data_IF_471784135002
#
_entry.id   IF_471784135002
#
_cell.length_a   1.000
_cell.length_b   1.000
_cell.length_c   1.000
_cell.angle_alpha   90.00
_cell.angle_beta   90.00
_cell.angle_gamma   90.00
#
_symmetry.space_group_name_H-M   'P 1'
#
loop_
_entity.id
_entity.type
_entity.pdbx_description
1 polymer ?
#
# COMPACT_ATOMS: atom_id res chain seq x y z
N UNK A 1 6.59 15.93 100.25
CA UNK A 1 7.79 17.03 99.83
C UNK A 1 7.14 16.96 98.58
N UNK A 2 7.22 18.68 98.01
CA UNK A 2 7.47 18.67 96.89
C UNK A 2 6.22 19.09 95.63
N UNK A 3 5.57 19.99 95.70
CA UNK A 3 4.79 19.95 94.54
C UNK A 3 5.59 20.55 93.46
N UNK A 4 4.69 19.94 92.08
CA UNK A 4 5.09 20.96 90.99
C UNK A 4 3.51 20.97 90.58
N UNK A 5 2.99 22.43 90.31
CA UNK A 5 1.83 22.71 89.27
C UNK A 5 2.16 22.84 88.04
N UNK A 6 1.77 22.31 87.27
CA UNK A 6 1.64 22.64 85.83
C UNK A 6 0.05 23.30 84.96
N UNK A 7 0.56 24.58 84.74
CA UNK A 7 -0.31 25.14 84.25
C UNK A 7 -0.48 24.97 82.66
N UNK A 8 -2.15 24.01 81.93
CA UNK A 8 -2.64 24.27 80.85
C UNK A 8 -2.82 25.89 80.46
N UNK A 9 -1.89 26.23 79.03
CA UNK A 9 -2.32 26.74 78.63
C UNK A 9 -3.12 26.69 77.25
N UNK A 10 -4.33 26.85 77.25
CA UNK A 10 -5.38 26.48 75.91
C UNK A 10 -5.30 27.43 75.02
N UNK A 11 -4.30 27.17 73.85
CA UNK A 11 -4.57 28.11 72.54
C UNK A 11 -5.57 27.98 71.65
N UNK A 12 -6.60 28.62 71.48
CA UNK A 12 -7.56 28.83 70.59
C UNK A 12 -7.43 28.82 69.49
N UNK A 13 -7.04 27.95 67.97
CA UNK A 13 -6.78 28.19 67.04
C UNK A 13 -8.34 27.67 66.03
N UNK A 14 -8.59 29.25 65.85
CA UNK A 14 -9.61 29.33 64.65
C UNK A 14 -9.23 28.95 63.60
N UNK A 15 -9.60 28.01 63.02
CA UNK A 15 -9.49 27.58 61.81
C UNK A 15 -10.69 28.31 60.68
N UNK A 16 -10.00 29.44 60.03
CA UNK A 16 -10.46 29.80 58.53
C UNK A 16 -10.24 28.81 57.64
N UNK A 17 -12.05 28.37 57.59
CA UNK A 17 -12.24 27.56 55.82
C UNK A 17 -12.48 28.33 54.87
N UNK A 18 -11.42 28.72 53.98
CA UNK A 18 -11.23 28.97 52.64
C UNK A 18 -11.91 28.39 51.77
N UNK A 19 -13.40 28.49 51.66
CA UNK A 19 -13.73 27.61 50.32
C UNK A 19 -12.93 28.18 49.22
N UNK A 20 -11.75 27.64 48.60
CA UNK A 20 -11.33 28.02 47.28
C UNK A 20 -12.33 26.84 46.10
N UNK A 21 -13.06 27.25 45.69
CA UNK A 21 -13.84 26.88 44.36
C UNK A 21 -12.73 26.67 43.20
N UNK A 22 -12.58 25.68 43.20
CA UNK A 22 -11.72 25.00 41.78
C UNK A 22 -12.51 25.25 40.60
N UNK A 23 -12.59 26.42 39.91
CA UNK A 23 -12.47 26.74 38.13
C UNK A 23 -12.72 25.81 37.69
N UNK A 24 -13.14 24.39 37.15
CA UNK A 24 -12.59 23.74 36.26
C UNK A 24 -13.10 24.22 34.90
N UNK A 25 -11.68 24.28 34.71
CA UNK A 25 -11.96 24.55 33.31
C UNK A 25 -11.69 23.84 32.21
N UNK A 26 -12.95 23.54 31.66
CA UNK A 26 -13.16 22.53 30.95
C UNK A 26 -12.20 22.58 29.61
N UNK A 27 -11.46 22.25 29.00
CA UNK A 27 -10.24 22.26 27.83
C UNK A 27 -11.41 22.71 26.50
N UNK A 28 -11.45 23.46 26.30
CA UNK A 28 -12.14 24.12 24.76
C UNK A 28 -11.45 22.85 23.91
N UNK A 29 -12.70 22.70 23.54
CA UNK A 29 -12.20 21.47 21.82
C UNK A 29 -11.30 22.67 21.63
N UNK A 30 -9.99 21.62 20.94
CA UNK A 30 -9.01 22.31 20.36
C UNK A 30 -9.32 22.62 18.44
N UNK A 31 -9.95 23.45 18.31
CA UNK A 31 -10.31 23.54 16.94
C UNK A 31 -9.14 23.35 15.65
N UNK A 32 -8.88 21.99 15.69
CA UNK A 32 -7.91 21.75 14.47
C UNK A 32 -8.42 22.30 13.13
N UNK A 33 -7.91 23.22 12.93
CA UNK A 33 -7.67 23.92 11.63
C UNK A 33 -7.82 22.90 10.29
N UNK A 34 -8.98 22.76 9.80
CA UNK A 34 -9.34 22.23 8.25
C UNK A 34 -8.21 22.10 7.53
N UNK A 35 -7.51 21.45 7.15
CA UNK A 35 -6.76 20.53 6.13
C UNK A 35 -7.11 21.24 5.02
N UNK A 36 -8.24 21.85 4.62
CA UNK A 36 -8.37 22.41 3.15
C UNK A 36 -8.73 24.19 3.80
N UNK A 37 -8.73 25.20 2.24
CA UNK A 37 -8.12 24.54 1.31
C UNK A 37 -6.66 23.57 1.21
N UNK A 38 -6.50 22.66 0.24
CA UNK A 38 -5.38 22.00 -0.22
C UNK A 38 -4.57 21.59 -1.70
N UNK A 39 -3.29 21.99 -1.74
CA UNK A 39 -3.31 21.81 -3.00
C UNK A 39 -1.78 20.68 -2.81
N UNK A 40 -2.19 19.94 -3.99
CA UNK A 40 -1.45 18.69 -4.05
C UNK A 40 -0.67 18.78 -5.18
N UNK A 41 0.34 17.99 -5.45
CA UNK A 41 0.90 17.58 -6.66
C UNK A 41 1.04 15.50 -7.19
N UNK A 42 0.32 15.66 -7.84
CA UNK A 42 -0.13 14.15 -7.99
C UNK A 42 1.52 13.53 -8.55
N UNK A 43 0.63 12.08 -9.02
CA UNK A 43 1.97 11.27 -9.73
C UNK A 43 2.75 11.83 -10.80
N UNK A 44 1.86 12.51 -11.82
CA UNK A 44 2.11 13.28 -13.38
C UNK A 44 2.73 14.95 -12.79
N UNK A 45 3.31 15.23 -11.61
CA UNK A 45 3.59 16.34 -11.14
C UNK A 45 2.26 17.34 -11.48
N UNK A 46 1.42 16.95 -11.65
CA UNK A 46 0.37 18.14 -11.90
C UNK A 46 -0.73 18.83 -10.20
N UNK A 47 -0.99 19.98 -10.67
CA UNK A 47 -1.44 20.48 -8.81
C UNK A 47 -2.71 20.01 -8.98
N UNK A 48 -3.18 19.62 -7.91
CA UNK A 48 -4.95 19.68 -8.15
C UNK A 48 -4.85 20.45 -6.60
N UNK A 49 -5.97 21.08 -7.10
CA UNK A 49 -7.12 21.77 -6.28
C UNK A 49 -7.90 21.09 -5.17
N UNK A 50 -8.05 20.94 -3.45
CA UNK A 50 -9.21 20.21 -3.03
C UNK A 50 -9.45 21.60 -2.18
N UNK A 51 -10.59 22.08 -2.31
CA UNK A 51 -11.24 23.83 -1.91
C UNK A 51 -11.83 23.12 -0.25
N UNK A 52 -12.42 21.94 -0.42
CA UNK A 52 -13.07 21.69 0.91
C UNK A 52 -12.70 20.13 0.83
N UNK A 53 -13.54 19.68 2.48
CA UNK A 53 -13.30 18.00 2.20
C UNK A 53 -13.79 17.54 1.09
N UNK A 54 -13.64 16.29 0.67
CA UNK A 54 -14.67 16.21 -0.39
C UNK A 54 -15.65 14.48 0.25
N UNK A 55 -16.55 14.88 -0.17
CA UNK A 55 -17.74 14.23 0.07
C UNK A 55 -17.89 12.89 -0.69
N UNK A 56 -17.89 12.64 -1.59
CA UNK A 56 -18.25 12.27 -3.10
C UNK A 56 -16.97 11.53 -3.55
N UNK A 57 -16.81 10.37 -3.38
CA UNK A 57 -15.37 9.76 -3.75
C UNK A 57 -15.68 9.08 -5.48
N UNK A 58 -15.03 9.31 -6.06
CA UNK A 58 -14.85 7.59 -7.35
C UNK A 58 -13.31 7.58 -7.31
N UNK A 59 -13.08 5.89 -7.30
CA UNK A 59 -11.57 5.69 -7.47
C UNK A 59 -11.91 4.71 -8.21
N UNK A 60 -10.55 4.73 -9.10
CA UNK A 60 -10.28 3.70 -10.32
C UNK A 60 -8.89 3.51 -10.39
N UNK A 61 -8.81 2.36 -9.35
CA UNK A 61 -7.86 1.59 -8.90
C UNK A 61 -7.64 0.64 -7.82
N UNK A 62 -7.62 -0.68 -7.94
CA UNK A 62 -7.96 -1.74 -6.77
C UNK A 62 -7.21 -1.21 -5.36
N UNK A 63 -5.87 -0.73 -5.52
CA UNK A 63 -5.24 0.09 -4.35
C UNK A 63 -5.30 0.94 -4.00
N UNK A 64 -5.87 1.94 -5.30
CA UNK A 64 -6.35 3.53 -4.30
C UNK A 64 -7.42 3.47 -3.40
N UNK A 65 -8.50 2.10 -3.71
CA UNK A 65 -9.63 1.68 -3.29
C UNK A 65 -9.25 1.15 -2.06
N UNK A 66 -8.17 0.60 -1.34
CA UNK A 66 -7.51 -0.15 -0.23
C UNK A 66 -6.86 0.65 -0.02
N UNK A 67 -6.61 1.85 -0.01
CA UNK A 67 -6.14 3.05 0.63
C UNK A 67 -7.15 4.15 1.08
N UNK A 68 -8.01 4.42 0.18
CA UNK A 68 -8.91 4.85 1.16
C UNK A 68 -9.92 4.82 2.21
N UNK A 69 -10.07 3.23 1.95
CA UNK A 69 -10.94 2.28 2.88
C UNK A 69 -9.94 2.49 4.27
N UNK A 70 -8.41 2.27 4.19
CA UNK A 70 -7.62 1.91 5.23
C UNK A 70 -7.54 3.10 5.90
N UNK A 71 -8.14 4.45 5.02
CA UNK A 71 -7.78 5.86 5.64
C UNK A 71 -8.86 6.31 6.54
N UNK A 72 -10.44 4.82 6.16
CA UNK A 72 -11.39 5.78 6.86
C UNK A 72 -12.34 6.43 5.74
N UNK A 73 -12.08 7.12 4.51
CA UNK A 73 -13.34 7.48 3.54
C UNK A 73 -13.79 6.18 2.56
N UNK A 74 -13.59 5.29 2.92
CA UNK A 74 -14.53 4.28 2.19
C UNK A 74 -15.76 4.31 2.39
N UNK A 75 -16.90 5.09 3.62
CA UNK A 75 -18.01 5.53 3.64
C UNK A 75 -18.61 6.62 2.49
N UNK A 76 -17.34 7.55 2.30
CA UNK A 76 -17.57 8.47 1.41
C UNK A 76 -16.89 7.78 -0.18
N UNK A 77 -16.77 6.56 -0.44
CA UNK A 77 -16.54 6.35 -1.86
C UNK A 77 -17.91 5.72 -2.41
N UNK A 78 -18.08 6.65 -3.50
CA UNK A 78 -19.90 5.92 -3.78
C UNK A 78 -19.44 5.50 -5.82
N UNK A 79 -18.20 5.43 -5.98
CA UNK A 79 -17.97 4.79 -7.15
C UNK A 79 -16.55 4.00 -7.16
N UNK A 80 -16.48 2.71 -7.48
CA UNK A 80 -14.77 1.58 -7.88
C UNK A 80 -15.09 1.72 -9.05
N UNK A 81 -13.40 0.84 -9.67
CA UNK A 81 -13.52 0.60 -10.69
C UNK A 81 -13.88 -1.44 -10.77
N UNK A 82 -14.02 -1.60 -11.48
CA UNK A 82 -14.88 -3.43 -11.81
C UNK A 82 -13.42 -4.49 -11.14
N UNK A 83 -12.44 -4.02 -10.41
CA UNK A 83 -11.36 -4.90 -10.24
C UNK A 83 -11.25 -4.41 -8.53
N UNK A 84 -11.78 -3.26 -8.07
CA UNK A 84 -11.85 -2.87 -6.50
C UNK A 84 -12.40 -4.11 -5.89
N UNK A 85 -12.58 -5.20 -5.08
CA UNK A 85 -13.35 -5.87 -4.26
C UNK A 85 -12.69 -6.48 -2.81
N UNK A 86 -11.50 -5.32 -2.73
CA UNK A 86 -11.05 -5.53 -1.11
C UNK A 86 -10.77 -3.97 -0.96
N UNK A 87 -11.79 -3.49 0.16
CA UNK A 87 -11.89 -4.72 1.21
C UNK A 87 -13.29 -5.11 0.71
N UNK A 88 -13.93 -6.35 1.43
CA UNK A 88 -15.22 -6.33 0.72
C UNK A 88 -16.18 -6.05 0.38
N UNK A 89 -16.45 -4.84 1.63
CA UNK A 89 -17.12 -3.20 1.28
C UNK A 89 -16.56 -2.64 0.05
N UNK A 90 -15.82 -2.47 -0.53
CA UNK A 90 -15.80 -2.15 -1.96
C UNK A 90 -16.16 -2.72 -2.87
N UNK A 91 -16.76 -3.73 -3.33
CA UNK A 91 -17.30 -4.43 -4.61
C UNK A 91 -19.32 -3.89 -4.25
N UNK A 92 -19.37 -3.52 -3.21
CA UNK A 92 -20.89 -3.02 -2.37
C UNK A 92 -21.34 -1.64 -3.25
N UNK A 93 -20.02 -1.21 -3.72
CA UNK A 93 -20.18 0.34 -4.61
C UNK A 93 -20.82 0.43 -6.25
N UNK A 94 -20.81 1.26 -6.56
CA UNK A 94 -21.00 1.59 -7.93
C UNK A 94 -20.22 1.43 -8.93
N UNK A 95 -19.92 0.43 -9.77
CA UNK A 95 -18.86 0.36 -10.43
C UNK A 95 -18.83 1.17 -12.02
N UNK A 96 -17.77 1.51 -11.92
CA UNK A 96 -17.92 2.61 -12.79
C UNK A 96 -16.59 2.16 -14.19
N UNK A 97 -16.59 0.81 -14.33
CA UNK A 97 -16.17 0.30 -15.64
C UNK A 97 -14.81 -0.38 -15.18
N UNK A 98 -14.30 -1.44 -15.96
CA UNK A 98 -13.10 -2.17 -15.87
C UNK A 98 -11.42 -1.62 -16.67
N UNK A 99 -10.80 -2.05 -17.12
CA UNK A 99 -9.90 -1.61 -18.38
C UNK A 99 -9.89 0.07 -19.26
N UNK A 100 -11.67 -0.47 -19.80
CA UNK A 100 -11.89 1.11 -20.40
C UNK A 100 -12.90 1.74 -18.74
N UNK A 101 -12.55 2.69 -18.52
CA UNK A 101 -13.80 3.69 -17.87
C UNK A 101 -15.15 4.00 -18.03
N UNK A 102 -15.76 3.74 -17.48
CA UNK A 102 -17.60 4.05 -18.23
C UNK A 102 -17.57 5.72 -17.49
N UNK A 103 -17.00 6.36 -18.83
CA UNK A 103 -17.04 7.84 -18.46
C UNK A 103 -18.49 8.88 -17.82
N UNK A 104 -19.80 8.35 -18.64
CA UNK A 104 -20.70 8.62 -18.13
C UNK A 104 -21.32 7.83 -16.52
N UNK A 105 -20.77 7.03 -16.26
CA UNK A 105 -20.95 6.17 -14.70
C UNK A 105 -20.60 7.33 -13.67
N UNK A 106 -19.30 7.74 -14.35
CA UNK A 106 -18.07 8.64 -13.36
C UNK A 106 -19.13 9.81 -13.05
N UNK A 107 -19.45 10.55 -14.29
CA UNK A 107 -20.12 11.91 -14.00
C UNK A 107 -21.60 11.44 -13.51
N UNK A 108 -22.40 10.64 -13.80
CA UNK A 108 -23.44 10.60 -13.00
C UNK A 108 -23.65 10.53 -11.68
N UNK A 109 -22.66 9.84 -10.98
CA UNK A 109 -22.41 9.93 -9.70
C UNK A 109 -21.55 11.08 -8.68
N UNK A 110 -21.77 12.38 -9.34
CA UNK A 110 -21.39 13.75 -9.35
C UNK A 110 -20.01 13.27 -8.53
N UNK A 111 -18.61 13.16 -8.61
CA UNK A 111 -17.39 12.69 -7.34
C UNK A 111 -17.16 14.58 -7.33
N UNK A 112 -16.80 14.64 -6.05
CA UNK A 112 -15.80 16.21 -5.88
C UNK A 112 -14.60 15.87 -5.88
N UNK A 113 -14.11 14.36 -5.69
CA UNK A 113 -12.61 14.12 -6.52
C UNK A 113 -12.71 12.41 -6.82
N UNK A 114 -11.99 12.71 -8.07
CA UNK A 114 -11.41 11.07 -9.16
C UNK A 114 -10.51 10.94 -8.67
N UNK A 115 -10.27 9.71 -8.03
CA UNK A 115 -8.61 9.43 -7.53
C UNK A 115 -8.91 8.11 -8.79
N UNK A 116 -7.16 8.01 -9.45
CA UNK A 116 -7.00 6.95 -10.93
C UNK A 116 -5.81 6.91 -10.70
N UNK A 117 -5.55 5.60 -11.12
CA UNK A 117 -4.21 5.31 -11.98
C UNK A 117 -4.00 5.95 -13.07
N UNK A 118 -2.73 5.87 -13.94
CA UNK A 118 -2.13 6.80 -14.77
C UNK A 118 -3.14 5.67 -16.06
N UNK A 119 -3.71 6.67 -16.52
CA UNK A 119 -3.93 6.23 -18.25
C UNK A 119 -2.93 6.40 -19.56
N UNK A 120 -3.20 6.04 -20.27
CA UNK A 120 -2.16 6.29 -21.88
C UNK A 120 -3.36 7.10 -22.80
N UNK A 121 -4.57 6.80 -22.33
CA UNK A 121 -5.76 6.50 -23.66
C UNK A 121 -6.60 7.58 -23.34
N UNK A 122 -6.23 8.88 -22.52
CA UNK A 122 -6.69 10.48 -22.90
C UNK A 122 -7.86 10.13 -21.54
N UNK A 123 -8.19 9.17 -20.87
CA UNK A 123 -9.60 9.13 -20.10
C UNK A 123 -9.11 10.10 -18.94
N UNK A 124 -8.19 10.37 -18.39
CA UNK A 124 -7.77 11.44 -17.45
C UNK A 124 -8.47 12.92 -18.07
N UNK A 125 -8.09 12.86 -19.25
CA UNK A 125 -8.11 14.73 -20.22
C UNK A 125 -9.54 14.47 -20.36
N UNK A 126 -10.43 13.98 -20.48
CA UNK A 126 -11.53 13.75 -20.61
C UNK A 126 -12.55 13.69 -19.66
N UNK A 127 -11.88 13.09 -17.90
CA UNK A 127 -12.51 13.41 -16.96
C UNK A 127 -12.46 15.10 -16.69
N UNK A 128 -11.42 15.04 -16.85
CA UNK A 128 -11.00 16.70 -16.65
C UNK A 128 -12.03 17.93 -17.52
N UNK A 129 -11.65 17.48 -18.57
CA UNK A 129 -12.65 18.38 -19.73
C UNK A 129 -13.81 18.47 -18.96
N UNK A 130 -14.70 17.29 -18.53
CA UNK A 130 -15.80 17.49 -18.00
C UNK A 130 -16.07 17.76 -16.12
N UNK A 131 -14.94 19.23 -15.99
CA UNK A 131 -14.83 19.91 -14.93
C UNK A 131 -14.42 19.12 -13.37
N UNK A 132 -14.55 17.06 -13.90
CA UNK A 132 -13.86 17.00 -12.39
C UNK A 132 -12.69 17.17 -11.95
N UNK A 133 -12.62 17.30 -10.60
CA UNK A 133 -11.14 16.80 -10.35
C UNK A 133 -10.29 15.89 -10.02
N UNK A 134 -9.09 15.54 -10.63
CA UNK A 134 -8.53 14.06 -10.71
C UNK A 134 -7.22 14.54 -10.20
N UNK A 135 -7.08 13.26 -9.46
CA UNK A 135 -5.65 13.35 -8.87
C UNK A 135 -5.12 11.90 -9.12
N UNK A 136 -3.98 11.79 -9.77
CA UNK A 136 -3.47 10.34 -10.16
C UNK A 136 -2.43 10.12 -9.50
N UNK A 137 -2.67 8.79 -8.90
CA UNK A 137 -1.62 8.07 -8.09
C UNK A 137 -1.19 6.73 -9.42
N UNK A 138 0.22 6.63 -8.99
CA UNK A 138 0.88 5.96 -9.87
C UNK A 138 2.03 5.34 -9.36
N UNK A 139 2.18 4.77 -8.31
CA UNK A 139 3.32 4.09 -7.59
C UNK A 139 4.02 3.09 -7.95
N UNK A 140 5.35 3.27 -8.36
CA UNK A 140 6.23 2.29 -8.94
C UNK A 140 7.21 1.87 -8.60
N UNK A 141 7.39 2.06 -6.85
CA UNK A 141 8.42 1.63 -6.02
C UNK A 141 7.68 1.22 -4.35
N UNK A 142 8.44 0.43 -3.60
CA UNK A 142 7.67 0.51 -2.47
C UNK A 142 7.79 1.64 -1.21
N UNK A 143 8.80 2.57 -1.85
CA UNK A 143 8.81 3.99 -0.90
C UNK A 143 7.59 4.65 -1.71
N UNK A 144 7.20 4.68 -3.03
CA UNK A 144 6.12 5.26 -3.32
C UNK A 144 4.65 4.90 -2.58
N UNK A 145 4.33 3.47 -2.25
CA UNK A 145 3.60 3.08 -1.48
C UNK A 145 3.34 4.41 -0.13
N UNK A 146 4.26 4.23 0.46
CA UNK A 146 4.15 4.73 1.66
C UNK A 146 4.00 6.79 1.32
N UNK A 147 4.33 7.02 -0.10
CA UNK A 147 3.99 8.47 -0.38
C UNK A 147 2.29 8.30 -0.48
N UNK A 148 2.09 7.32 -0.93
CA UNK A 148 0.87 7.58 -1.66
C UNK A 148 -0.39 7.51 -0.29
N UNK A 149 0.24 6.75 0.22
CA UNK A 149 -0.79 6.74 2.24
C UNK A 149 -0.94 8.61 2.39
N UNK A 150 0.18 8.93 2.53
CA UNK A 150 0.41 10.72 2.71
C UNK A 150 -0.72 11.53 1.78
N UNK A 151 0.01 11.26 0.52
CA UNK A 151 -0.99 11.96 -0.67
C UNK A 151 -2.68 11.44 -0.43
N UNK A 152 -2.97 10.27 -0.42
CA UNK A 152 -4.35 10.35 -0.36
C UNK A 152 -4.65 10.93 1.42
N UNK A 153 -3.83 10.46 2.10
CA UNK A 153 -4.75 11.20 3.63
C UNK A 153 -4.83 12.58 3.29
N UNK A 154 -3.64 13.25 3.08
CA UNK A 154 -4.04 14.92 2.71
C UNK A 154 -5.37 15.07 1.74
N UNK A 155 -5.94 14.48 0.78
CA UNK A 155 -6.54 14.43 -0.34
C UNK A 155 -7.78 14.14 0.35
N UNK A 156 -8.17 13.39 1.69
CA UNK A 156 -9.20 13.05 1.93
C UNK A 156 -9.39 13.79 3.29
N UNK A 157 -8.61 14.13 4.43
CA UNK A 157 -8.85 14.76 5.36
C UNK A 157 -8.01 14.27 6.40
N UNK A 158 -7.39 12.71 6.34
CA UNK A 158 -7.09 11.87 7.06
C UNK A 158 -6.07 10.99 7.69
N UNK A 159 -5.51 11.00 8.40
CA UNK A 159 -4.08 10.48 9.17
C UNK A 159 -3.01 9.42 7.87
N UNK A 160 -2.94 10.27 6.89
CA UNK A 160 -2.53 9.32 5.93
C UNK A 160 -0.83 9.05 6.09
N UNK A 161 0.06 10.52 7.13
CA UNK A 161 0.99 10.00 7.53
C UNK A 161 1.21 8.98 8.59
N UNK A 162 0.13 8.88 9.82
CA UNK A 162 0.26 7.62 10.83
C UNK A 162 0.45 6.00 9.74
N UNK A 163 -0.81 6.08 8.96
CA UNK A 163 -0.36 4.92 7.65
C UNK A 163 0.44 4.87 6.83
N UNK A 164 1.17 5.86 6.55
CA UNK A 164 2.76 5.53 5.65
C UNK A 164 4.05 5.44 6.69
N UNK A 165 3.87 5.37 7.93
CA UNK A 165 4.81 5.15 8.79
C UNK A 165 4.45 3.69 9.31
N UNK A 166 3.02 3.54 9.34
CA UNK A 166 3.03 1.84 9.58
C UNK A 166 3.34 0.85 8.82
N UNK A 167 2.95 0.96 7.25
CA UNK A 167 3.66 0.53 6.26
C UNK A 167 5.07 0.47 6.02
N UNK A 168 6.18 1.60 6.27
CA UNK A 168 7.26 1.97 6.35
C UNK A 168 7.79 1.07 7.86
N UNK A 169 7.45 1.22 8.27
CA UNK A 169 7.67 -0.03 10.15
C UNK A 169 7.86 -1.41 9.31
N UNK A 170 6.67 -1.76 9.00
CA UNK A 170 6.01 -3.39 8.48
C UNK A 170 7.49 -3.43 7.32
N UNK A 171 7.77 -2.66 6.26
CA UNK A 171 8.78 -3.09 5.33
C UNK A 171 9.98 -2.99 6.01
N UNK A 172 10.37 -1.92 6.77
CA UNK A 172 11.65 -2.06 7.63
C UNK A 172 12.05 -3.20 8.46
N UNK A 173 11.28 -3.72 9.14
CA UNK A 173 11.01 -4.74 9.81
C UNK A 173 11.41 -6.60 8.66
N UNK A 174 10.89 -6.42 7.71
CA UNK A 174 12.04 -7.10 6.55
C UNK A 174 12.81 -7.38 6.59
N UNK A 175 13.40 -5.87 6.15
CA UNK A 175 14.53 -5.63 5.24
C UNK A 175 15.36 -5.69 6.72
N UNK A 176 15.29 -5.93 7.99
CA UNK A 176 16.22 -5.84 9.00
C UNK A 176 16.40 -7.58 9.14
N UNK A 177 15.10 -8.47 8.89
CA UNK A 177 15.65 -9.79 9.30
C UNK A 177 16.45 -10.71 7.91
N UNK A 178 16.26 -9.68 7.25
CA UNK A 178 16.94 -10.12 5.28
C UNK A 178 18.23 -9.52 5.22
N UNK A 179 18.36 -8.80 6.30
CA UNK A 179 19.50 -7.53 5.86
C UNK A 179 21.50 -8.50 6.30
N UNK A 180 21.26 -9.45 7.41
CA UNK A 180 22.31 -10.56 7.42
C UNK A 180 22.24 -12.02 6.82
N UNK A 181 21.33 -11.80 5.53
CA UNK A 181 21.64 -13.19 4.91
C UNK A 181 22.65 -13.71 4.44
N UNK A 182 23.67 -14.59 4.47
CA UNK A 182 24.96 -14.81 3.67
C UNK A 182 24.55 -15.39 2.32
N UNK A 183 23.50 -15.57 1.84
CA UNK A 183 23.53 -15.69 0.19
C UNK A 183 21.35 -15.14 -0.13
N UNK A 184 21.95 -15.02 -1.37
CA UNK A 184 20.87 -14.34 -1.96
C UNK A 184 20.59 -15.21 -2.83
N UNK A 185 19.33 -15.88 -3.25
CA UNK A 185 19.15 -16.46 -4.20
C UNK A 185 18.21 -16.17 -5.35
N UNK A 186 18.86 -16.18 -6.77
CA UNK A 186 17.82 -15.79 -8.22
C UNK A 186 16.91 -15.84 -8.37
N UNK A 187 15.88 -15.28 -8.20
CA UNK A 187 14.05 -15.04 -7.85
C UNK A 187 13.94 -14.83 -9.72
N UNK A 188 13.16 -15.80 -10.11
CA UNK A 188 12.11 -15.44 -11.44
C UNK A 188 11.00 -14.93 -10.72
N UNK A 189 10.23 -14.17 -11.16
CA UNK A 189 8.98 -14.02 -10.92
C UNK A 189 8.44 -13.48 -12.52
N UNK A 190 7.23 -14.60 -12.50
CA UNK A 190 6.11 -14.74 -13.57
C UNK A 190 5.00 -14.41 -13.85
N UNK A 191 4.68 -13.06 -14.63
CA UNK A 191 3.37 -12.56 -14.70
C UNK A 191 2.60 -13.08 -15.82
N UNK A 192 3.34 -13.23 -17.15
CA UNK A 192 2.11 -13.57 -18.18
C UNK A 192 3.09 -14.84 -18.51
N UNK A 193 2.65 -15.99 -18.91
CA UNK A 193 3.27 -16.80 -19.87
C UNK A 193 2.44 -17.17 -21.01
N UNK A 194 1.29 -16.65 -21.20
CA UNK A 194 0.47 -17.30 -22.60
C UNK A 194 0.88 -17.49 -23.45
N UNK A 195 2.09 -16.30 -23.92
CA UNK A 195 2.74 -16.75 -25.14
C UNK A 195 4.65 -17.66 -23.97
N UNK A 196 4.68 -18.90 -24.63
CA UNK A 196 5.66 -19.42 -24.11
C UNK A 196 6.93 -18.64 -24.64
N UNK A 197 7.14 -17.57 -25.76
CA UNK A 197 8.10 -17.33 -26.26
C UNK A 197 8.57 -15.64 -25.81
N UNK A 198 7.68 -15.52 -25.40
CA UNK A 198 8.04 -13.42 -24.69
C UNK A 198 7.29 -13.63 -23.66
N UNK A 199 7.39 -14.42 -22.17
CA UNK A 199 7.33 -14.43 -20.98
C UNK A 199 7.67 -13.24 -20.65
N UNK A 200 6.44 -12.34 -19.75
CA UNK A 200 6.33 -11.23 -19.06
C UNK A 200 7.02 -11.43 -17.70
N UNK A 201 7.99 -11.13 -16.68
CA UNK A 201 8.59 -10.79 -15.88
C UNK A 201 8.34 -9.54 -15.13
N UNK A 202 9.05 -9.34 -14.30
CA UNK A 202 9.06 -7.80 -13.39
C UNK A 202 10.97 -7.56 -13.24
N UNK A 203 11.18 -6.12 -13.53
CA UNK A 203 12.75 -5.55 -13.74
C UNK A 203 12.58 -4.29 -12.76
N UNK A 204 13.85 -3.69 -13.49
CA UNK A 204 13.85 -2.70 -12.41
C UNK A 204 12.77 -1.26 -12.72
N UNK A 205 12.62 -0.51 -11.83
CA UNK A 205 11.64 0.40 -11.36
C UNK A 205 9.73 -0.40 -11.28
N UNK A 206 9.74 -1.42 -11.24
CA UNK A 206 8.66 -2.20 -10.77
C UNK A 206 9.03 -2.52 -8.99
N UNK A 207 7.73 -1.92 -8.46
CA UNK A 207 7.72 -1.99 -6.92
C UNK A 207 7.83 -3.57 -6.60
N UNK A 208 7.47 -4.69 -7.50
CA UNK A 208 7.79 -6.19 -7.39
C UNK A 208 9.36 -6.78 -7.15
N UNK A 209 9.94 -6.04 -7.80
CA UNK A 209 11.56 -5.89 -7.85
C UNK A 209 12.01 -5.24 -6.48
N UNK A 210 11.54 -4.28 -6.25
CA UNK A 210 11.81 -3.79 -4.72
C UNK A 210 11.39 -4.88 -3.86
N UNK A 211 10.44 -5.48 -3.67
CA UNK A 211 9.85 -6.76 -2.62
C UNK A 211 10.83 -7.87 -2.92
N UNK A 212 11.34 -8.26 -4.30
CA UNK A 212 12.25 -9.15 -4.05
C UNK A 212 13.79 -8.85 -3.43
N UNK A 213 14.15 -7.83 -3.87
CA UNK A 213 15.43 -7.19 -3.08
C UNK A 213 15.07 -6.88 -1.39
N UNK A 214 14.24 -6.75 -0.98
CA UNK A 214 13.49 -6.39 0.42
C UNK A 214 13.61 -7.34 1.07
N UNK A 215 12.97 -8.66 0.55
CA UNK A 215 13.09 -10.52 0.63
C UNK A 215 14.42 -10.97 0.55
N UNK A 216 15.17 -10.39 0.07
CA UNK A 216 17.06 -10.68 0.51
C UNK A 216 17.34 -11.57 -0.95
N UNK A 217 16.37 -11.55 -2.25
CA UNK A 217 16.92 -12.66 -3.45
C UNK A 217 17.43 -11.31 -4.50
N UNK A 218 17.61 -11.97 -5.67
CA UNK A 218 18.19 -11.45 -7.12
C UNK A 218 17.24 -11.53 -7.51
N UNK A 219 16.64 -10.07 -8.56
CA UNK A 219 15.43 -10.65 -9.58
C UNK A 219 16.80 -10.95 -10.75
N UNK A 220 15.98 -12.29 -11.75
CA UNK A 220 17.33 -12.60 -12.54
C UNK A 220 16.82 -11.50 -13.57
N UNK A 221 15.49 -10.53 -13.59
CA UNK A 221 16.00 -9.69 -14.51
C UNK A 221 16.35 -8.01 -14.13
N UNK A 222 17.23 -8.12 -12.92
CA UNK A 222 17.60 -6.39 -12.52
C UNK A 222 18.29 -6.20 -13.57
N UNK A 223 18.69 -6.59 -14.64
CA UNK A 223 19.59 -5.67 -15.49
C UNK A 223 18.62 -5.06 -16.95
N UNK A 224 17.35 -5.47 -16.60
CA UNK A 224 16.21 -5.23 -17.92
C UNK A 224 16.05 -3.85 -18.11
N UNK A 225 16.05 -3.44 -19.44
CA UNK A 225 15.95 -1.48 -19.36
C UNK A 225 14.04 -1.26 -19.48
N UNK A 226 13.29 -2.09 -18.70
CA UNK A 226 12.13 -1.53 -18.54
C UNK A 226 11.07 -2.47 -17.02
N UNK A 227 10.36 -1.94 -16.13
CA UNK A 227 9.65 -2.79 -15.29
C UNK A 227 8.93 -3.45 -15.36
N UNK A 228 8.51 -4.09 -16.87
CA UNK A 228 8.17 -5.07 -17.08
C UNK A 228 8.55 -6.00 -18.33
N UNK A 229 9.71 -6.57 -18.49
CA UNK A 229 10.32 -7.23 -19.79
C UNK A 229 9.64 -8.52 -20.12
N UNK A 230 10.00 -8.67 -21.08
CA UNK A 230 10.18 -9.92 -21.92
C UNK A 230 11.24 -10.68 -21.84
N UNK A 231 11.13 -12.07 -21.42
CA UNK A 231 12.35 -12.96 -20.99
C UNK A 231 12.12 -14.31 -22.46
N UNK A 232 13.01 -14.68 -22.39
CA UNK A 232 12.80 -15.97 -23.62
C UNK A 232 13.04 -17.07 -22.72
N UNK A 233 12.95 -18.18 -22.81
CA UNK A 233 12.83 -19.89 -22.41
C UNK A 233 14.41 -19.60 -22.09
N UNK A 234 14.84 -19.37 -23.01
CA UNK A 234 16.69 -19.59 -23.37
C UNK A 234 17.20 -18.71 -22.14
N UNK A 235 16.72 -17.24 -22.14
CA UNK A 235 16.93 -15.99 -20.89
C UNK A 235 17.08 -17.06 -19.36
N UNK A 236 15.81 -17.55 -19.22
CA UNK A 236 15.76 -17.56 -18.26
C UNK A 236 16.17 -18.93 -17.66
N UNK A 237 16.21 -19.70 -18.62
CA UNK A 237 17.29 -21.32 -18.49
C UNK A 237 18.94 -21.10 -18.32
N UNK A 238 19.40 -19.78 -18.66
CA UNK A 238 20.86 -19.40 -18.51
C UNK A 238 20.86 -18.79 -17.18
N UNK A 239 19.67 -18.03 -16.86
CA UNK A 239 20.08 -17.09 -15.34
C UNK A 239 19.73 -18.53 -14.44
N UNK A 240 19.00 -19.52 -14.33
CA UNK A 240 19.20 -21.03 -13.74
C UNK A 240 18.57 -19.94 -12.59
N UNK A 241 17.66 -20.20 -12.47
CA UNK A 241 16.77 -18.96 -11.02
C UNK A 241 16.80 -20.25 -10.02
N UNK A 242 16.75 -20.03 -8.39
CA UNK A 242 17.21 -20.66 -7.47
C UNK A 242 15.59 -20.66 -7.19
N UNK A 243 14.68 -19.77 -7.42
CA UNK A 243 13.21 -19.62 -7.18
C UNK A 243 12.54 -19.15 -8.16
N UNK A 244 11.08 -19.70 -8.27
CA UNK A 244 10.22 -19.13 -9.55
C UNK A 244 8.62 -18.62 -8.57
N UNK A 245 8.58 -17.78 -8.92
CA UNK A 245 7.27 -16.88 -8.02
C UNK A 245 6.27 -16.61 -8.78
N UNK A 246 4.55 -17.54 -9.11
CA UNK A 246 3.83 -17.44 -9.72
C UNK A 246 2.78 -16.35 -8.96
N UNK A 247 2.07 -14.94 -9.84
CA UNK A 247 0.90 -14.60 -9.09
C UNK A 247 -0.15 -15.71 -9.50
N UNK A 248 -1.02 -16.14 -8.80
CA UNK A 248 -2.02 -16.99 -8.60
C UNK A 248 -3.48 -16.38 -9.11
N UNK A 249 -3.25 -15.64 -10.47
CA UNK A 249 -4.08 -15.06 -10.95
C UNK A 249 -4.30 -16.10 -12.29
N UNK A 250 -4.90 -14.93 -13.30
CA UNK A 250 -5.56 -16.18 -14.60
C UNK A 250 -4.94 -16.30 -15.43
N UNK A 251 -3.44 -15.35 -15.26
CA UNK A 251 -2.82 -15.29 -16.77
C UNK A 251 -1.62 -15.91 -16.32
N UNK A 252 -1.30 -16.42 -14.99
CA UNK A 252 0.11 -16.90 -14.65
C UNK A 252 -0.29 -18.55 -14.93
N UNK A 253 0.70 -19.02 -14.86
CA UNK A 253 1.16 -20.69 -15.25
C UNK A 253 0.75 -21.27 -13.64
N UNK A 254 0.42 -22.71 -13.41
CA UNK A 254 0.65 -23.96 -12.43
C UNK A 254 2.21 -23.83 -12.11
N UNK A 255 2.24 -24.10 -10.82
CA UNK A 255 3.58 -24.43 -10.46
C UNK A 255 4.24 -26.21 -11.44
N UNK A 256 2.99 -27.01 -11.41
CA UNK A 256 3.01 -28.02 -12.35
C UNK A 256 3.20 -27.75 -14.08
N UNK A 257 2.94 -26.88 -14.26
CA UNK A 257 2.50 -26.71 -15.74
C UNK A 257 4.45 -25.83 -15.89
N UNK A 258 4.65 -25.28 -15.16
CA UNK A 258 6.03 -24.33 -14.95
C UNK A 258 7.18 -25.82 -15.40
N UNK A 259 6.90 -26.22 -14.38
CA UNK A 259 8.09 -27.74 -14.25
C UNK A 259 7.68 -28.27 -15.61
N UNK A 260 6.91 -28.75 -15.94
CA UNK A 260 6.48 -29.68 -16.58
C UNK A 260 7.08 -28.80 -18.80
N UNK A 261 7.72 -27.05 -18.27
CA UNK A 261 8.40 -26.75 -19.65
C UNK A 261 9.43 -27.45 -20.05
N UNK A 262 9.51 -27.73 -21.75
CA UNK A 262 10.51 -28.23 -22.14
C UNK A 262 12.25 -27.85 -21.68
N UNK A 263 13.04 -28.69 -21.35
CA UNK A 263 14.27 -27.83 -20.72
C UNK A 263 14.28 -27.47 -19.51
N UNK A 264 13.33 -27.22 -18.90
CA UNK A 264 13.32 -26.38 -17.41
C UNK A 264 13.54 -27.58 -16.35
N UNK A 265 13.65 -28.68 -16.64
CA UNK A 265 13.89 -29.65 -15.35
C UNK A 265 15.55 -29.42 -15.10
N UNK A 266 16.81 -28.74 -15.84
CA UNK A 266 17.58 -28.23 -15.12
C UNK A 266 17.92 -27.27 -14.28
N UNK A 267 16.82 -26.08 -14.33
CA UNK A 267 16.31 -25.54 -13.59
C UNK A 267 16.81 -25.67 -12.21
N UNK A 268 17.50 -24.71 -11.01
CA UNK A 268 17.89 -24.85 -9.63
C UNK A 268 16.49 -24.85 -9.24
N UNK A 269 15.26 -23.99 -9.48
CA UNK A 269 13.81 -24.10 -8.82
C UNK A 269 13.27 -25.17 -9.08
N UNK A 270 13.40 -25.48 -10.19
CA UNK A 270 12.49 -26.68 -10.61
C UNK A 270 13.19 -28.52 -9.93
N UNK A 271 14.36 -28.42 -9.70
CA UNK A 271 14.76 -29.84 -9.36
C UNK A 271 14.98 -29.38 -7.98
N UNK A 272 14.55 -28.37 -7.26
CA UNK A 272 14.65 -28.30 -5.82
C UNK A 272 13.18 -28.00 -5.31
N UNK A 273 12.41 -28.22 -5.99
CA UNK A 273 10.79 -27.74 -5.90
C UNK A 273 10.60 -26.35 -5.38
N UNK A 274 11.25 -25.31 -5.48
CA UNK A 274 10.78 -23.68 -5.10
C UNK A 274 10.19 -23.31 -6.12
N UNK A 275 9.23 -23.71 -6.88
CA UNK A 275 8.37 -22.95 -7.21
C UNK A 275 6.74 -23.10 -6.72
N UNK A 276 6.46 -21.51 -6.56
CA UNK A 276 5.75 -20.91 -5.16
C UNK A 276 4.51 -20.19 -6.32
N UNK A 277 3.22 -20.38 -5.54
CA UNK A 277 2.71 -19.18 -6.07
C UNK A 277 2.35 -18.30 -4.90
N UNK A 278 1.62 -17.22 -4.98
CA UNK A 278 1.59 -15.85 -3.96
C UNK A 278 0.19 -14.92 -4.57
N UNK A 279 -0.40 -14.64 -3.41
CA UNK A 279 -1.47 -13.93 -3.84
C UNK A 279 -1.45 -12.79 -4.59
N UNK A 280 -2.22 -12.92 -5.75
CA UNK A 280 -1.97 -11.74 -6.77
C UNK A 280 -2.77 -10.50 -5.85
N UNK A 281 -3.81 -9.90 -5.06
CA UNK A 281 -4.14 -8.87 -4.22
C UNK A 281 -3.20 -8.51 -3.69
N UNK A 282 -2.36 -9.60 -2.97
CA UNK A 282 -2.00 -8.86 -2.26
C UNK A 282 0.00 -8.38 -3.34
N UNK A 283 0.22 -8.97 -4.19
CA UNK A 283 1.47 -8.86 -4.77
C UNK A 283 1.47 -7.62 -6.48
N UNK A 284 0.01 -7.97 -6.28
CA UNK A 284 -0.14 -7.00 -7.92
C UNK A 284 -0.86 -5.98 -7.66
N UNK A 285 -0.84 -5.41 -6.53
CA UNK A 285 -1.64 -4.24 -5.75
C UNK A 285 -0.70 -3.13 -4.81
N UNK A 286 0.00 -2.27 -5.44
CA UNK A 286 0.94 -1.67 -4.58
C UNK A 286 0.45 -0.91 -3.73
N UNK A 287 -0.29 -1.55 -2.67
CA UNK A 287 -1.50 -0.95 -1.81
C UNK A 287 -1.25 -0.87 -0.22
N UNK A 288 -1.90 -0.21 0.81
CA UNK A 288 -1.59 -0.34 2.23
C UNK A 288 -0.60 -1.53 2.72
N UNK A 289 -1.31 -2.77 1.88
CA UNK A 289 -1.07 -4.02 2.56
C UNK A 289 1.09 -4.85 2.09
N UNK A 290 1.45 -3.30 1.58
CA UNK A 290 2.80 -3.80 0.86
C UNK A 290 3.63 -4.55 2.01
N UNK A 291 3.38 -4.00 2.86
CA UNK A 291 4.67 -4.82 4.26
C UNK A 291 4.14 -6.15 4.03
N UNK A 292 2.65 -6.79 4.00
CA UNK A 292 2.56 -8.11 4.10
C UNK A 292 3.09 -8.38 3.05
N UNK A 293 3.08 -7.99 1.65
CA UNK A 293 3.87 -8.63 0.29
C UNK A 293 5.20 -9.02 0.22
N UNK A 294 6.21 -8.10 0.89
CA UNK A 294 7.03 -7.89 1.54
C UNK A 294 7.56 -9.20 2.35
N UNK A 295 6.64 -9.29 3.46
CA UNK A 295 6.61 -10.31 4.46
C UNK A 295 6.43 -12.09 3.62
N UNK A 296 5.55 -11.67 3.10
CA UNK A 296 5.71 -13.01 2.08
C UNK A 296 6.21 -13.60 0.77
N UNK A 297 6.79 -12.52 0.86
CA UNK A 297 7.72 -12.61 -0.24
C UNK A 297 8.96 -13.20 0.06
N UNK A 298 9.69 -12.61 1.71
CA UNK A 298 10.87 -12.83 2.13
C UNK A 298 10.68 -14.25 2.94
N UNK A 299 9.13 -14.85 3.02
CA UNK A 299 8.91 -16.35 3.66
C UNK A 299 9.22 -17.48 2.38
N UNK A 300 8.94 -16.94 1.28
CA UNK A 300 9.23 -17.49 0.25
C UNK A 300 11.05 -18.09 -0.23
N UNK A 301 11.68 -16.15 -0.17
CA UNK A 301 12.88 -16.37 -0.54
C UNK A 301 13.94 -17.33 0.54
N UNK A 302 13.43 -16.72 1.76
CA UNK A 302 14.10 -17.16 3.03
C UNK A 302 13.64 -17.53 4.75
N UNK A 303 12.59 -18.83 4.26
CA UNK A 303 11.40 -19.87 5.04
C UNK A 303 12.31 -19.61 6.48
N UNK A 304 13.76 -19.43 6.46
CA UNK A 304 14.27 -20.06 7.90
C UNK A 304 14.31 -18.89 8.91
N UNK A 305 14.45 -17.62 8.29
CA UNK A 305 14.18 -16.34 8.73
C UNK A 305 12.76 -16.25 9.78
N UNK A 306 11.64 -17.19 9.18
CA UNK A 306 10.22 -16.47 9.58
C UNK A 306 9.56 -17.78 10.57
N UNK A 307 10.42 -18.72 11.08
CA UNK A 307 9.87 -19.89 12.10
C UNK A 307 9.61 -19.55 13.21
#
# INVERSE_FOLDING_TARGET
MRSRVFAFLVVLVLAISACGGAVSVSPSPSITASPFPATLSDFQNRSVTITSRPERLVSIGPSITAFLFALGAGPRVVGVDDFSDEPAEAATRDHVGGIKVNFEKVVALKPDLVFSVKFSDGTIEKLQAASLNVLVVDPQSVSDVAKTATLLGRAVGADGEGLARSIQQRVDAVKTKTASVATRPRVYHEIDASDPAKIFTVGPGSYINDLIDIAGGVNIAARAASAYPQLSAEEILRSDPEIIVLSADAYSSKPGDVAARQGWSIIGAVKNNRIFTIDPNLINRPGPRVGEAAEAYAKLVHPELFR
#
